data_IF_281919375249
#
_entry.id   IF_281919375249
#
_cell.length_a   1.000
_cell.length_b   1.000
_cell.length_c   1.000
_cell.angle_alpha   90.00
_cell.angle_beta   90.00
_cell.angle_gamma   90.00
#
_symmetry.space_group_name_H-M   'P 1'
#
loop_
_entity.id
_entity.type
_entity.pdbx_description
1 polymer ?
#
# COMPACT_ATOMS: atom_id res chain seq x y z
N UNK A 1 -3.27 12.78 -4.43
CA UNK A 1 -2.69 12.37 -5.80
C UNK A 1 -1.87 13.60 -5.96
N UNK A 2 -2.34 15.44 -5.97
CA UNK A 2 -1.40 16.00 -6.42
C UNK A 2 0.04 16.22 -5.74
N UNK A 3 0.34 15.72 -4.67
CA UNK A 3 1.46 15.65 -3.80
C UNK A 3 2.67 14.71 -5.10
N UNK A 4 1.76 13.46 -5.18
CA UNK A 4 2.96 12.94 -5.97
C UNK A 4 2.67 13.37 -7.70
N UNK A 5 1.85 13.77 -8.24
CA UNK A 5 2.09 14.16 -9.18
C UNK A 5 3.31 15.51 -9.47
N UNK A 6 3.36 16.41 -8.43
CA UNK A 6 4.48 17.63 -7.97
C UNK A 6 5.63 16.97 -8.06
N UNK A 7 6.13 15.62 -7.30
CA UNK A 7 6.80 14.96 -7.03
C UNK A 7 7.38 14.11 -7.92
N UNK A 8 6.96 13.51 -8.97
CA UNK A 8 7.16 12.67 -10.08
C UNK A 8 7.79 13.46 -11.42
N UNK A 9 9.49 13.47 -10.51
CA UNK A 9 10.26 14.41 -11.05
C UNK A 9 11.13 13.51 -11.86
N UNK A 10 11.65 12.84 -12.25
CA UNK A 10 12.65 11.93 -12.96
C UNK A 10 13.99 12.41 -13.45
N UNK A 11 13.60 14.27 -13.48
CA UNK A 11 14.94 15.24 -14.26
C UNK A 11 15.76 15.94 -13.04
N UNK A 12 15.18 15.54 -11.18
CA UNK A 12 15.65 15.45 -10.55
C UNK A 12 15.49 14.75 -9.35
N UNK A 13 16.41 14.19 -9.06
CA UNK A 13 17.02 13.07 -8.37
C UNK A 13 16.51 13.21 -6.76
N UNK A 14 16.79 14.63 -5.98
CA UNK A 14 16.21 14.76 -4.79
C UNK A 14 14.67 14.66 -4.74
N UNK A 15 13.76 15.41 -5.52
CA UNK A 15 12.38 15.09 -5.76
C UNK A 15 11.93 14.03 -5.96
N UNK A 16 12.66 13.15 -6.42
CA UNK A 16 12.10 12.14 -7.32
C UNK A 16 12.41 10.76 -6.15
N UNK A 17 13.77 10.76 -5.47
CA UNK A 17 14.14 9.89 -4.09
C UNK A 17 12.67 10.57 -3.10
N UNK A 18 12.27 11.80 -2.95
CA UNK A 18 11.03 12.29 -1.65
C UNK A 18 9.56 11.63 -2.14
N UNK A 19 9.25 11.57 -3.98
CA UNK A 19 8.35 11.02 -4.64
C UNK A 19 8.43 9.33 -3.95
N UNK A 20 9.52 8.48 -4.11
CA UNK A 20 9.73 7.33 -3.61
C UNK A 20 9.07 6.99 -2.27
N UNK A 21 10.03 8.14 -1.61
CA UNK A 21 9.73 7.94 0.21
C UNK A 21 8.26 8.05 0.77
N UNK A 22 7.58 9.05 0.07
CA UNK A 22 6.14 8.92 0.05
C UNK A 22 5.31 7.93 -0.53
N UNK A 23 5.52 7.48 -1.77
CA UNK A 23 4.57 6.02 -1.83
C UNK A 23 4.60 5.06 -1.00
N UNK A 24 6.63 5.22 -0.15
CA UNK A 24 6.25 3.62 0.74
C UNK A 24 5.75 3.60 1.85
N UNK A 25 5.45 5.22 2.25
CA UNK A 25 5.04 5.79 3.71
C UNK A 25 3.34 5.29 3.33
N UNK A 26 2.76 6.16 1.93
CA UNK A 26 1.87 5.91 1.81
C UNK A 26 1.32 4.09 1.61
N UNK A 27 1.77 3.86 0.75
CA UNK A 27 1.65 2.55 -0.17
C UNK A 27 1.19 1.36 1.10
N UNK A 28 2.48 1.31 1.90
CA UNK A 28 3.08 0.43 2.31
C UNK A 28 3.19 0.84 3.67
N UNK A 29 2.43 1.95 4.39
CA UNK A 29 2.05 2.06 5.97
C UNK A 29 3.38 2.54 6.48
N UNK A 30 4.57 2.68 5.94
CA UNK A 30 5.88 2.71 6.22
C UNK A 30 6.00 3.91 7.40
N UNK A 31 7.16 4.00 8.46
CA UNK A 31 7.43 4.74 9.10
C UNK A 31 8.69 5.63 9.47
N UNK A 32 8.61 6.54 8.96
CA UNK A 32 9.63 7.54 8.34
C UNK A 32 11.23 6.67 8.96
N UNK A 33 11.83 5.97 9.66
CA UNK A 33 12.53 5.34 10.37
C UNK A 33 12.81 3.84 9.14
N UNK A 34 12.02 3.65 9.37
CA UNK A 34 11.60 2.26 8.21
C UNK A 34 12.25 2.19 6.67
N UNK A 35 11.15 3.87 5.98
CA UNK A 35 11.46 4.08 4.91
C UNK A 35 13.41 4.37 5.26
N UNK A 36 13.49 5.20 5.45
CA UNK A 36 14.89 5.67 5.52
C UNK A 36 16.04 4.44 5.59
N UNK A 37 15.47 3.17 6.38
CA UNK A 37 16.22 1.86 6.61
C UNK A 37 15.83 0.81 5.01
N UNK A 38 15.08 1.11 4.40
CA UNK A 38 15.01 0.10 3.51
C UNK A 38 16.21 -0.06 2.70
N UNK A 39 16.48 -1.19 1.87
CA UNK A 39 17.57 -1.60 1.07
C UNK A 39 17.46 -2.11 0.13
N UNK A 40 17.98 -2.30 -1.22
CA UNK A 40 17.68 -3.00 -2.07
C UNK A 40 17.39 -4.49 -2.46
N UNK A 41 18.72 -5.55 -1.24
CA UNK A 41 18.20 -6.54 -1.02
C UNK A 41 17.30 -6.86 -0.32
N UNK A 42 16.39 -6.30 0.38
CA UNK A 42 14.96 -6.37 0.90
C UNK A 42 13.41 -6.25 -0.02
N UNK A 43 14.15 -6.33 -1.44
CA UNK A 43 13.55 -5.64 -2.46
C UNK A 43 13.41 -6.59 -3.31
N UNK A 44 12.09 -7.70 -3.53
CA UNK A 44 11.74 -8.66 -4.35
C UNK A 44 10.71 -8.08 -5.50
N UNK A 45 11.42 -7.67 -6.70
CA UNK A 45 10.16 -7.07 -7.38
C UNK A 45 9.45 -8.29 -7.51
N UNK A 46 10.08 -9.42 -8.32
CA UNK A 46 8.85 -10.36 -8.93
C UNK A 46 8.13 -10.74 -8.61
N UNK A 47 8.10 -11.20 -6.78
CA UNK A 47 6.94 -10.79 -6.04
C UNK A 47 6.57 -9.61 -5.40
N UNK A 48 6.80 -8.66 -5.54
CA UNK A 48 6.47 -7.33 -5.26
C UNK A 48 6.19 -7.15 -3.81
N UNK A 49 7.33 -7.79 -3.35
CA UNK A 49 7.48 -7.28 -1.45
C UNK A 49 8.61 -6.81 -1.64
N UNK A 50 8.60 -5.79 -0.18
CA UNK A 50 9.33 -5.74 1.19
C UNK A 50 10.04 -6.04 2.15
N UNK A 51 10.48 -6.56 2.30
CA UNK A 51 11.21 -6.89 4.17
C UNK A 51 11.19 -5.75 4.85
N UNK A 52 10.66 -5.76 6.15
CA UNK A 52 10.87 -4.47 6.85
C UNK A 52 11.77 -5.44 7.87
N UNK A 53 12.75 -5.06 8.23
CA UNK A 53 13.53 -5.52 9.66
C UNK A 53 14.42 -4.66 10.01
N UNK A 54 14.51 -3.32 9.45
CA UNK A 54 15.70 -2.40 9.48
C UNK A 54 14.74 -0.66 9.52
N UNK A 55 15.28 -0.35 10.56
CA UNK A 55 15.38 1.07 10.91
C UNK A 55 16.31 2.28 10.59
N UNK A 56 16.65 3.16 9.88
CA UNK A 56 17.73 4.12 10.55
C UNK A 56 17.37 5.44 11.75
N UNK A 57 18.16 5.02 11.92
CA UNK A 57 18.24 5.83 13.34
C UNK A 57 19.16 6.86 13.98
N UNK A 58 19.40 7.79 14.74
CA UNK A 58 20.76 8.61 15.27
C UNK A 58 20.43 7.98 16.81
N UNK A 59 21.09 7.65 17.08
CA UNK A 59 21.67 7.49 18.14
C UNK A 59 23.22 7.92 18.69
N UNK A 60 23.22 8.53 20.54
CA UNK A 60 24.27 8.46 21.06
C UNK A 60 25.29 7.84 21.24
N UNK A 61 26.46 8.13 21.03
CA UNK A 61 27.76 7.62 20.86
C UNK A 61 28.45 6.75 22.28
N UNK A 62 27.56 7.23 23.35
CA UNK A 62 27.72 6.92 24.30
C UNK A 62 26.90 5.83 25.42
N UNK A 63 25.46 5.44 24.66
CA UNK A 63 24.54 5.01 24.57
C UNK A 63 24.86 3.68 24.29
N UNK A 64 25.81 3.43 22.92
CA UNK A 64 26.34 2.14 22.20
C UNK A 64 27.10 1.73 22.50
N UNK A 65 28.07 2.59 23.61
CA UNK A 65 28.50 1.51 24.21
C UNK A 65 28.24 1.08 25.64
N UNK A 66 27.50 1.59 25.93
CA UNK A 66 26.69 1.01 27.15
C UNK A 66 26.06 -0.21 27.12
N UNK A 67 24.90 -0.13 26.37
CA UNK A 67 24.23 -0.87 25.40
C UNK A 67 24.93 -2.13 24.73
N UNK A 68 25.32 -3.54 25.87
CA UNK A 68 25.51 -4.81 25.13
C UNK A 68 24.75 -5.02 24.06
N UNK A 69 25.25 -5.14 22.74
CA UNK A 69 24.18 -5.59 21.75
C UNK A 69 22.37 -5.05 21.13
N UNK A 70 22.79 -3.45 21.21
CA UNK A 70 21.55 -2.86 20.77
C UNK A 70 21.58 -3.75 19.34
N UNK A 71 20.86 -4.35 18.33
CA UNK A 71 20.62 -4.94 17.31
C UNK A 71 20.93 -4.12 16.24
N UNK A 72 22.19 -3.46 16.42
CA UNK A 72 23.03 -2.48 15.05
C UNK A 72 23.52 -2.98 14.16
N UNK A 73 22.77 -3.36 13.06
CA UNK A 73 23.42 -3.70 11.81
C UNK A 73 24.51 -3.28 11.65
N UNK A 74 24.66 -1.97 11.19
CA UNK A 74 25.31 -0.90 11.17
C UNK A 74 25.86 0.38 11.16
N UNK A 75 26.94 1.18 11.11
CA UNK A 75 27.45 2.12 11.78
C UNK A 75 27.62 3.01 10.47
N UNK A 76 27.09 3.87 10.01
CA UNK A 76 27.28 5.08 9.04
C UNK A 76 28.41 6.12 9.77
N UNK A 77 29.34 5.89 8.66
CA UNK A 77 30.45 7.06 9.34
C UNK A 77 29.85 8.22 9.53
N UNK A 78 30.55 9.25 10.29
CA UNK A 78 29.89 10.59 10.39
C UNK A 78 31.05 11.26 9.35
N UNK A 79 30.17 12.58 8.76
CA UNK A 79 30.66 13.33 8.17
C UNK A 79 31.86 14.37 8.80
N UNK A 80 31.59 15.08 10.08
CA UNK A 80 32.51 15.79 10.85
C UNK A 80 33.34 14.68 12.24
N UNK A 81 34.51 15.09 12.47
CA UNK A 81 35.16 14.36 13.68
C UNK A 81 33.98 14.85 14.76
N UNK A 82 34.25 14.31 15.86
CA UNK A 82 34.03 15.27 17.34
C UNK A 82 32.26 15.05 17.70
N UNK A 83 31.31 14.73 16.50
CA UNK A 83 29.85 14.46 16.80
C UNK A 83 29.43 13.66 18.19
N UNK A 84 28.84 13.72 19.15
CA UNK A 84 28.20 13.11 19.68
C UNK A 84 27.18 11.89 19.47
N UNK A 85 26.89 11.85 18.44
CA UNK A 85 25.67 11.17 17.56
C UNK A 85 26.51 10.32 16.68
N UNK A 86 25.98 8.93 16.62
CA UNK A 86 25.94 8.38 15.10
C UNK A 86 24.68 7.92 14.89
N UNK A 87 24.90 8.00 13.00
CA UNK A 87 23.74 7.05 12.24
C UNK A 87 23.65 6.33 12.46
N UNK A 88 22.89 4.93 12.30
CA UNK A 88 22.43 3.81 12.46
C UNK A 88 21.94 2.97 11.57
N UNK A 89 21.75 1.62 10.78
CA UNK A 89 21.21 1.05 10.79
C UNK A 89 21.11 -0.51 11.85
N UNK A 90 19.50 -0.44 12.03
CA UNK A 90 19.43 -1.25 13.48
C UNK A 90 17.94 -1.79 13.30
N UNK A 91 17.78 -3.31 13.90
CA UNK A 91 17.03 -4.03 13.92
C UNK A 91 15.63 -2.95 14.75
N UNK A 92 13.98 -3.39 14.21
CA UNK A 92 12.94 -2.84 15.13
C UNK A 92 13.06 -2.67 16.57
N UNK A 93 12.39 -2.39 17.27
CA UNK A 93 12.28 -2.35 18.59
C UNK A 93 11.22 -3.30 19.09
N UNK A 94 10.56 -3.69 18.13
CA UNK A 94 9.34 -4.66 18.14
C UNK A 94 9.37 -5.53 17.24
N UNK A 95 9.35 -6.85 17.55
CA UNK A 95 8.83 -8.08 16.89
C UNK A 95 7.69 -7.75 15.52
N UNK A 96 6.77 -7.28 16.35
CA UNK A 96 5.46 -6.96 15.77
C UNK A 96 5.59 -5.55 14.19
N UNK A 97 7.06 -5.02 14.48
CA UNK A 97 7.38 -4.33 13.62
C UNK A 97 8.07 -4.71 12.36
N UNK A 98 8.37 -5.87 12.69
CA UNK A 98 9.07 -7.06 11.40
C UNK A 98 8.38 -7.31 10.60
N UNK A 99 8.25 -7.34 9.41
CA UNK A 99 7.16 -7.88 8.67
C UNK A 99 7.17 -8.03 7.05
N UNK A 100 6.38 -8.42 6.08
CA UNK A 100 6.65 -8.38 4.56
C UNK A 100 5.52 -7.35 4.59
N UNK A 101 5.67 -6.47 3.55
CA UNK A 101 4.53 -5.47 2.81
C UNK A 101 4.82 -6.03 1.54
N UNK A 102 3.57 -6.13 0.97
CA UNK A 102 3.23 -5.90 -0.80
C UNK A 102 3.20 -4.47 -1.36
N UNK A 103 3.98 -4.55 -2.05
CA UNK A 103 4.45 -3.33 -3.04
C UNK A 103 3.37 -3.30 -4.09
N UNK A 104 2.33 -1.92 -4.52
CA UNK A 104 1.70 -1.92 -5.60
C UNK A 104 2.42 -1.71 -6.86
N UNK A 105 2.26 -2.51 -7.81
CA UNK A 105 3.13 -2.28 -9.44
C UNK A 105 3.45 -0.98 -9.20
N UNK A 106 2.45 0.05 -9.28
CA UNK A 106 2.81 0.78 -9.82
C UNK A 106 4.31 1.96 -8.90
N UNK A 107 4.05 1.28 -7.35
CA UNK A 107 5.15 1.47 -6.29
C UNK A 107 6.81 1.10 -7.19
N UNK A 108 6.32 -0.12 -7.73
CA UNK A 108 7.16 -1.15 -7.61
C UNK A 108 8.28 -0.50 -9.14
N UNK A 109 7.55 0.25 -10.34
CA UNK A 109 8.24 0.70 -10.97
C UNK A 109 8.61 2.13 -11.18
N UNK A 110 8.61 2.92 -9.69
CA UNK A 110 8.87 4.49 -9.50
C UNK A 110 10.44 3.69 -8.85
N UNK A 111 10.12 2.16 -7.81
CA UNK A 111 11.55 2.46 -6.98
C UNK A 111 12.71 1.71 -8.60
N UNK A 112 12.20 1.07 -9.17
CA UNK A 112 13.03 0.35 -10.50
C UNK A 112 13.43 1.33 -10.79
N UNK A 113 12.58 2.74 -11.54
CA UNK A 113 13.43 4.02 -11.90
C UNK A 113 14.49 4.57 -11.33
N UNK A 114 13.99 4.56 -9.67
CA UNK A 114 14.98 5.18 -8.69
C UNK A 114 16.04 4.43 -8.36
N UNK A 115 16.18 3.31 -8.86
CA UNK A 115 17.59 2.14 -8.83
C UNK A 115 18.36 2.95 -9.98
N UNK A 116 18.03 3.19 -11.02
CA UNK A 116 18.58 3.15 -12.37
C UNK A 116 19.02 5.25 -12.21
N UNK A 117 18.45 5.83 -11.46
CA UNK A 117 19.07 6.66 -11.35
C UNK A 117 19.98 6.75 -10.22
N UNK A 118 20.12 6.06 -9.15
CA UNK A 118 21.08 5.80 -8.28
C UNK A 118 22.44 4.75 -8.79
N UNK A 119 22.01 4.27 -9.94
CA UNK A 119 23.22 3.47 -10.78
C UNK A 119 24.40 4.65 -11.30
N UNK A 120 23.30 5.90 -11.80
CA UNK A 120 23.93 6.84 -12.81
C UNK A 120 24.94 7.82 -12.11
N UNK A 121 24.10 7.94 -10.88
CA UNK A 121 24.75 8.44 -10.08
C UNK A 121 26.53 7.71 -9.48
N UNK A 122 26.09 6.87 -9.24
CA UNK A 122 27.33 5.74 -8.78
C UNK A 122 28.37 6.00 -10.09
N UNK A 123 28.23 5.86 -11.18
CA UNK A 123 29.30 5.63 -12.14
C UNK A 123 29.22 7.34 -12.21
N UNK A 124 28.66 8.17 -12.21
CA UNK A 124 29.02 9.84 -12.25
C UNK A 124 29.85 10.12 -11.49
N UNK A 125 30.00 9.66 -10.18
CA UNK A 125 30.25 10.19 -8.56
C UNK A 125 31.78 9.24 -8.40
N UNK A 126 31.72 8.03 -9.02
CA UNK A 126 32.86 6.89 -8.98
C UNK A 126 32.89 6.45 -7.45
N UNK A 127 33.59 5.74 -7.06
CA UNK A 127 33.93 5.32 -5.61
C UNK A 127 34.17 6.29 -4.55
N UNK A 128 34.88 7.09 -4.54
CA UNK A 128 35.06 8.12 -3.61
C UNK A 128 33.85 9.20 -3.67
N UNK A 129 32.94 9.58 -4.52
CA UNK A 129 31.95 10.01 -4.54
C UNK A 129 30.15 9.58 -3.91
N UNK A 130 30.64 8.47 -4.17
CA UNK A 130 29.04 7.98 -4.60
C UNK A 130 29.18 6.29 -2.90
N UNK A 131 28.68 6.70 -1.93
CA UNK A 131 28.53 5.73 -0.53
C UNK A 131 27.62 4.82 -0.70
N UNK A 132 27.94 3.57 -1.00
CA UNK A 132 27.13 2.47 -1.73
C UNK A 132 26.64 1.75 -0.45
N UNK A 133 25.47 1.90 0.22
CA UNK A 133 25.28 1.11 1.52
C UNK A 133 23.86 0.56 1.34
N UNK A 134 23.82 0.40 -0.26
CA UNK A 134 22.33 -1.07 -0.44
C UNK A 134 20.99 -0.24 -0.22
N UNK A 135 21.08 1.00 0.01
CA UNK A 135 19.43 1.90 0.47
C UNK A 135 19.05 2.03 -0.53
N UNK A 136 17.69 2.45 -0.39
CA UNK A 136 16.68 2.89 -1.88
C UNK A 136 16.03 3.87 -1.70
N UNK A 137 16.16 4.51 -0.54
CA UNK A 137 15.89 5.99 -0.04
C UNK A 137 17.28 6.81 0.68
N UNK A 138 18.43 7.03 -0.59
CA UNK A 138 19.27 7.94 0.08
C UNK A 138 19.12 9.19 -0.51
N UNK A 139 20.25 10.11 -0.25
CA UNK A 139 20.74 11.38 -0.86
C UNK A 139 21.43 10.53 -2.44
N UNK A 140 21.70 11.80 -3.18
CA UNK A 140 22.55 11.83 -4.61
C UNK A 140 23.84 10.82 -3.93
N UNK A 141 24.82 11.01 -3.23
CA UNK A 141 25.62 10.53 -2.89
C UNK A 141 25.70 9.09 -2.33
N UNK A 142 24.76 8.17 -2.07
CA UNK A 142 24.45 7.14 -1.23
C UNK A 142 24.37 7.83 -0.22
N UNK A 143 24.42 8.61 0.54
CA UNK A 143 23.81 8.85 2.09
C UNK A 143 22.83 8.35 2.70
N UNK A 144 22.93 8.17 3.98
CA UNK A 144 21.55 7.93 4.41
C UNK A 144 20.58 9.22 5.09
N UNK A 145 19.19 9.00 4.15
CA UNK A 145 18.16 10.13 4.72
C UNK A 145 17.43 9.53 5.98
N UNK A 146 17.46 10.25 6.55
CA UNK A 146 17.40 10.34 8.51
C UNK A 146 15.51 10.89 8.01
N UNK A 147 14.75 10.74 9.47
CA UNK A 147 13.32 11.03 9.39
C UNK A 147 13.36 12.61 9.24
N UNK A 148 13.93 13.44 9.71
CA UNK A 148 14.26 14.84 10.20
C UNK A 148 14.23 15.55 9.12
N UNK A 149 15.09 14.53 8.01
CA UNK A 149 15.42 15.44 6.82
C UNK A 149 13.75 14.68 5.70
N UNK A 150 13.65 13.28 6.16
CA UNK A 150 12.36 13.40 5.12
C UNK A 150 10.79 14.29 5.83
N UNK A 151 11.09 14.80 7.10
CA UNK A 151 9.91 15.63 7.43
C UNK A 151 10.48 17.13 7.36
N UNK A 152 11.34 17.49 6.59
CA UNK A 152 11.58 18.53 5.98
C UNK A 152 11.32 19.19 4.60
N UNK A 153 12.38 17.82 3.92
CA UNK A 153 12.16 17.75 2.58
C UNK A 153 10.35 17.65 2.05
N UNK A 154 9.41 16.97 2.76
CA UNK A 154 8.46 17.27 2.62
C UNK A 154 7.30 18.44 2.87
N UNK A 155 7.71 19.11 4.47
CA UNK A 155 7.56 20.48 3.91
C UNK A 155 7.86 21.27 2.97
N UNK A 156 8.93 20.96 2.30
CA UNK A 156 9.51 22.21 1.20
C UNK A 156 8.61 21.64 -0.04
N UNK A 157 7.92 20.00 -0.11
CA UNK A 157 7.03 19.62 -1.01
C UNK A 157 6.06 19.94 -1.06
N UNK A 158 5.27 20.02 0.14
CA UNK A 158 4.19 20.84 0.33
C UNK A 158 4.13 22.55 0.13
N UNK A 159 4.84 23.14 0.58
CA UNK A 159 4.77 24.52 0.54
C UNK A 159 4.88 24.97 -1.42
N UNK A 160 5.93 24.02 -1.65
CA UNK A 160 6.28 24.28 -3.27
C UNK A 160 5.35 24.04 -3.97
N UNK A 161 4.05 22.91 -3.81
CA UNK A 161 2.43 22.48 -4.23
C UNK A 161 1.70 23.53 -4.61
N UNK A 162 1.87 24.69 -3.34
CA UNK A 162 1.22 26.21 -2.79
C UNK A 162 -0.60 25.36 -2.85
N UNK A 163 -0.68 24.95 -2.03
CA UNK A 163 -2.52 24.46 -2.31
C UNK A 163 -2.62 24.72 -0.80
N UNK A 164 -3.61 25.73 -0.73
CA UNK A 164 -4.41 26.31 0.12
C UNK A 164 -5.67 25.87 0.80
N UNK A 165 -5.95 24.39 0.40
CA UNK A 165 -6.23 23.72 1.48
C UNK A 165 -5.58 22.57 2.07
N UNK A 166 -3.97 22.78 2.29
CA UNK A 166 -3.59 21.86 2.67
C UNK A 166 -2.58 22.75 3.88
N UNK A 167 -3.00 22.60 5.44
CA UNK A 167 -2.34 23.24 6.36
C UNK A 167 -0.95 22.63 6.10
N UNK A 168 0.23 22.90 6.15
CA UNK A 168 1.57 22.74 5.87
C UNK A 168 2.22 22.37 7.04
N UNK A 169 1.54 23.38 8.58
CA UNK A 169 1.97 22.92 9.65
C UNK A 169 1.64 22.28 10.55
N UNK A 170 0.19 21.29 10.10
CA UNK A 170 0.09 20.38 10.91
C UNK A 170 -0.15 18.97 10.14
N UNK A 171 1.05 19.35 9.25
CA UNK A 171 0.93 18.04 8.01
C UNK A 171 2.55 17.62 8.15
N UNK A 172 2.93 16.26 8.72
CA UNK A 172 4.29 15.51 9.01
C UNK A 172 4.26 14.58 8.04
N UNK A 173 6.13 14.25 7.76
CA UNK A 173 5.90 12.74 6.97
C UNK A 173 5.07 11.71 7.65
N UNK A 174 5.20 11.59 8.63
CA UNK A 174 4.07 10.65 9.48
C UNK A 174 3.07 10.18 9.18
N UNK A 175 2.16 12.13 8.66
CA UNK A 175 0.38 11.57 8.71
C UNK A 175 0.59 10.77 7.37
N UNK A 176 0.90 11.17 6.62
CA UNK A 176 1.09 9.65 5.11
C UNK A 176 1.02 7.99 5.64
N UNK A 177 1.65 8.27 6.53
CA UNK A 177 1.14 6.55 7.66
C UNK A 177 -0.61 6.80 8.18
N UNK A 178 -0.73 7.50 8.80
CA UNK A 178 -2.24 7.86 8.95
C UNK A 178 -2.87 8.01 8.44
N UNK A 179 -2.67 8.72 6.96
CA UNK A 179 -3.82 8.79 5.60
C UNK A 179 -4.11 7.19 5.14
N UNK A 180 -2.71 6.27 5.37
CA UNK A 180 -2.89 4.96 4.82
C UNK A 180 -3.43 3.67 5.67
N UNK A 181 -3.59 4.30 6.69
CA UNK A 181 -4.13 3.20 7.31
C UNK A 181 -5.94 3.70 7.16
N UNK A 182 -6.21 5.05 7.36
CA UNK A 182 -7.60 4.88 7.05
C UNK A 182 -8.48 4.88 5.68
N UNK A 183 -7.00 4.74 4.61
CA UNK A 183 -7.78 4.30 3.59
C UNK A 183 -7.97 3.14 3.31
N UNK A 184 -6.77 1.89 3.92
CA UNK A 184 -6.65 0.40 3.58
C UNK A 184 -7.59 -0.05 4.85
N UNK A 185 -8.19 0.50 5.74
CA UNK A 185 -9.64 0.43 6.69
C UNK A 185 -10.97 0.42 5.62
N UNK A 186 -11.12 1.61 4.84
CA UNK A 186 -12.48 1.55 3.87
C UNK A 186 -11.52 0.57 3.03
N UNK A 187 -10.84 0.51 2.42
CA UNK A 187 -10.70 -0.61 1.11
C UNK A 187 -11.02 -2.25 1.97
N UNK A 188 -10.72 -2.52 2.74
CA UNK A 188 -10.28 -3.38 3.30
C UNK A 188 -12.04 -3.86 4.44
N UNK A 189 -13.01 -3.07 3.83
CA UNK A 189 -14.63 -3.07 4.67
C UNK A 189 -14.25 -3.28 6.19
N UNK A 190 -13.15 -2.50 6.97
CA UNK A 190 -12.92 -2.83 8.49
C UNK A 190 -12.14 -4.03 8.75
N UNK A 191 -11.87 -4.62 7.95
CA UNK A 191 -10.59 -5.45 8.51
C UNK A 191 -9.72 -5.33 9.18
N UNK A 192 -9.75 -5.32 10.43
CA UNK A 192 -8.49 -4.34 11.37
C UNK A 192 -6.96 -5.30 11.37
N UNK A 193 -7.10 -6.97 11.06
CA UNK A 193 -6.38 -7.56 11.03
C UNK A 193 -5.25 -7.68 9.91
N UNK A 194 -5.74 -7.31 8.94
CA UNK A 194 -4.88 -7.12 7.73
C UNK A 194 -4.22 -6.02 7.46
N UNK A 195 -5.06 -4.44 8.06
CA UNK A 195 -4.61 -3.52 8.33
C UNK A 195 -3.33 -3.11 8.87
N UNK A 196 -3.39 -4.07 10.34
CA UNK A 196 -2.64 -4.48 11.71
C UNK A 196 -0.79 -4.76 10.99
N UNK A 197 -1.36 -5.85 10.03
CA UNK A 197 -0.21 -6.92 9.71
C UNK A 197 0.45 -5.71 8.39
N UNK A 198 -0.18 -5.02 7.41
CA UNK A 198 0.73 -4.19 6.83
C UNK A 198 1.38 -2.88 7.87
N UNK A 199 0.72 -2.34 9.29
CA UNK A 199 1.40 -1.17 9.22
C UNK A 199 2.49 -1.85 10.41
N UNK A 200 2.42 -3.37 11.25
CA UNK A 200 3.18 -3.69 11.84
C UNK A 200 2.52 -2.98 12.99
N UNK A 201 1.47 -3.01 13.67
CA UNK A 201 0.93 -2.84 15.32
C UNK A 201 0.97 -3.74 15.71
N UNK A 202 1.09 -4.02 17.29
CA UNK A 202 1.33 -5.15 18.16
C UNK A 202 -0.22 -5.16 18.87
N UNK A 203 -0.88 -3.97 18.60
CA UNK A 203 -2.13 -4.20 18.87
C UNK A 203 -3.23 -4.35 18.11
N UNK A 204 -4.45 -4.34 17.78
CA UNK A 204 -5.24 -3.76 17.39
C UNK A 204 -5.89 -2.50 18.25
N UNK A 205 -5.82 -2.31 19.08
CA UNK A 205 -6.39 -1.28 19.77
C UNK A 205 -5.76 0.25 18.99
N UNK A 206 -4.78 0.16 18.73
CA UNK A 206 -4.08 1.81 18.43
C UNK A 206 -4.56 1.87 17.24
N UNK A 207 -5.18 0.96 16.16
CA UNK A 207 -6.22 1.11 15.00
C UNK A 207 -7.51 1.35 15.36
N UNK A 208 -8.02 0.68 16.07
CA UNK A 208 -9.51 1.04 16.60
C UNK A 208 -9.98 2.18 17.17
N UNK A 209 -8.77 2.32 18.49
CA UNK A 209 -8.90 3.89 18.88
C UNK A 209 -8.67 5.33 18.30
N UNK A 210 -8.02 4.76 17.54
CA UNK A 210 -7.82 6.49 16.53
C UNK A 210 -8.29 6.55 15.10
N UNK A 211 -8.86 5.31 14.97
CA UNK A 211 -10.00 5.37 13.64
C UNK A 211 -11.35 4.92 14.08
N UNK A 212 -11.56 5.15 15.24
CA UNK A 212 -13.34 4.73 15.35
C UNK A 212 -14.15 5.31 14.21
N UNK A 213 -13.97 6.82 14.51
CA UNK A 213 -14.70 6.97 13.45
C UNK A 213 -14.94 6.82 11.96
N UNK A 214 -14.33 5.71 11.74
CA UNK A 214 -14.15 5.01 10.03
C UNK A 214 -15.22 4.18 10.26
N UNK A 215 -15.15 3.40 11.62
CA UNK A 215 -15.41 1.95 11.79
C UNK A 215 -17.17 2.70 12.32
N UNK A 216 -17.71 3.95 12.61
CA UNK A 216 -19.01 4.02 12.94
C UNK A 216 -19.87 4.27 10.99
N UNK A 217 -18.98 4.90 10.27
CA UNK A 217 -19.25 5.02 8.78
C UNK A 217 -19.65 3.48 8.33
N UNK A 218 -19.01 2.99 8.48
CA UNK A 218 -19.11 1.17 7.80
C UNK A 218 -20.00 0.51 8.62
N UNK A 219 -20.23 0.83 9.98
CA UNK A 219 -21.45 0.07 10.99
C UNK A 219 -23.21 0.60 10.13
N UNK A 220 -23.28 2.08 9.91
CA UNK A 220 -23.96 2.18 8.91
C UNK A 220 -24.38 1.39 7.65
N UNK A 221 -23.27 1.80 6.71
CA UNK A 221 -23.34 0.99 5.66
C UNK A 221 -23.97 -0.45 5.37
N UNK A 222 -23.33 -1.42 6.75
CA UNK A 222 -23.49 -2.71 7.39
C UNK A 222 -25.38 -2.86 7.43
N UNK A 223 -25.77 -2.14 8.02
CA UNK A 223 -27.25 -1.53 8.42
C UNK A 223 -27.63 -1.55 7.12
N UNK A 224 -27.27 -1.08 6.12
CA UNK A 224 -28.01 -1.05 4.88
C UNK A 224 -27.76 -2.66 3.69
N UNK A 225 -26.54 -2.72 3.94
CA UNK A 225 -26.35 -3.50 3.55
C UNK A 225 -27.25 -5.26 3.94
N UNK A 226 -27.19 -5.61 5.23
CA UNK A 226 -28.09 -5.96 5.82
C UNK A 226 -29.62 -6.35 5.25
N UNK A 227 -30.05 -5.04 5.44
CA UNK A 227 -31.04 -4.30 4.82
C UNK A 227 -31.28 -4.66 3.30
N UNK A 228 -30.51 -5.23 2.50
CA UNK A 228 -30.51 -5.15 1.03
C UNK A 228 -30.67 -6.59 0.67
N UNK A 229 -29.69 -7.23 1.60
CA UNK A 229 -29.02 -8.55 1.30
C UNK A 229 -30.24 -9.64 1.87
N UNK A 230 -30.64 -8.93 3.24
CA UNK A 230 -31.29 -10.07 3.92
C UNK A 230 -32.93 -10.18 3.99
N UNK A 231 -33.49 -8.63 3.96
CA UNK A 231 -34.33 -8.27 4.44
C UNK A 231 -35.11 -8.26 3.27
N UNK A 232 -34.70 -7.24 2.33
CA UNK A 232 -34.93 -7.05 0.68
C UNK A 232 -34.98 -8.12 -0.05
N UNK A 233 -33.94 -8.59 -0.39
CA UNK A 233 -33.78 -9.98 -0.96
C UNK A 233 -34.71 -11.44 -0.64
N UNK A 234 -35.52 -11.37 0.15
CA UNK A 234 -36.70 -11.75 0.01
C UNK A 234 -37.87 -11.53 0.34
N UNK A 235 -38.26 -10.61 -0.40
CA UNK A 235 -39.15 -9.72 -1.07
C UNK A 235 -39.12 -9.30 -2.20
N UNK A 236 -39.11 -10.37 -3.49
CA UNK A 236 -39.37 -10.01 -4.88
C UNK A 236 -38.64 -10.99 -5.78
N UNK A 237 -39.65 -12.21 -5.19
CA UNK A 237 -39.59 -12.91 -6.74
C UNK A 237 -40.22 -11.87 -7.58
N UNK A 238 -39.19 -11.57 -8.31
CA UNK A 238 -39.71 -10.61 -9.45
C UNK A 238 -41.21 -11.31 -10.08
N UNK A 239 -42.06 -10.73 -10.54
CA UNK A 239 -43.07 -11.15 -10.94
C UNK A 239 -42.12 -11.71 -12.15
N UNK A 240 -42.58 -13.34 -12.19
CA UNK A 240 -42.30 -14.02 -13.14
C UNK A 240 -42.57 -13.52 -14.39
N UNK A 241 -41.84 -12.76 -15.09
CA UNK A 241 -42.30 -11.66 -16.35
C UNK A 241 -43.03 -13.21 -17.31
N UNK A 242 -43.96 -12.91 -16.96
CA UNK A 242 -44.78 -14.04 -17.99
C UNK A 242 -44.16 -14.58 -19.34
N UNK A 243 -43.79 -15.92 -19.42
CA UNK A 243 -42.88 -16.35 -20.73
C UNK A 243 -44.18 -15.81 -21.71
N UNK A 244 -43.35 -14.84 -23.10
CA UNK A 244 -44.29 -14.16 -23.57
C UNK A 244 -44.90 -15.82 -24.76
N UNK A 245 -46.44 -15.74 -24.22
CA UNK A 245 -47.12 -16.76 -25.14
C UNK A 245 -46.70 -17.45 -25.99
N UNK A 246 -46.21 -18.23 -26.65
CA UNK A 246 -45.64 -18.85 -27.38
C UNK A 246 -47.19 -19.08 -28.25
N UNK A 247 -47.45 -18.01 -29.16
CA UNK A 247 -48.76 -18.16 -30.43
C UNK A 247 -48.71 -19.80 -30.49
N UNK A 248 -49.37 -20.30 -30.97
CA UNK A 248 -49.53 -21.97 -31.43
C UNK A 248 -49.01 -22.09 -33.01
N UNK A 249 -49.10 -20.87 -33.69
CA UNK A 249 -48.36 -20.55 -35.11
C UNK A 249 -46.88 -20.54 -35.26
N UNK A 250 -46.28 -19.77 -33.88
CA UNK A 250 -44.59 -19.64 -33.56
C UNK A 250 -43.93 -20.77 -33.10
N UNK A 251 -44.74 -21.85 -32.40
CA UNK A 251 -44.44 -23.20 -32.32
C UNK A 251 -44.64 -23.65 -33.08
N UNK A 252 -45.51 -24.34 -34.03
CA UNK A 252 -45.54 -25.00 -34.89
C UNK A 252 -44.45 -24.86 -36.52
N UNK A 253 -44.34 -23.55 -36.12
CA UNK A 253 -42.77 -22.94 -37.51
C UNK A 253 -41.56 -23.47 -36.67
N UNK A 254 -41.60 -23.68 -35.23
CA UNK A 254 -40.32 -23.99 -35.12
C UNK A 254 -40.08 -25.27 -34.63
N UNK A 255 -41.30 -26.23 -34.46
CA UNK A 255 -41.07 -27.51 -34.58
C UNK A 255 -41.37 -28.23 -35.97
N UNK A 256 -41.43 -27.09 -37.30
CA UNK A 256 -41.64 -27.66 -38.37
C UNK A 256 -39.78 -27.66 -38.96
N UNK A 257 -39.33 -26.18 -38.52
CA UNK A 257 -38.07 -26.21 -38.45
C UNK A 257 -36.96 -26.99 -37.58
N UNK A 258 -37.18 -27.69 -37.01
CA UNK A 258 -36.32 -28.55 -36.06
C UNK A 258 -36.80 -29.52 -36.27
N UNK A 259 -36.60 -30.93 -37.17
CA UNK A 259 -37.15 -32.64 -37.11
C UNK A 259 -36.73 -33.40 -35.52
N UNK A 260 -35.79 -33.07 -35.04
CA UNK A 260 -35.18 -33.39 -34.01
C UNK A 260 -36.28 -33.37 -32.77
N UNK A 261 -36.50 -31.85 -32.70
CA UNK A 261 -37.10 -31.32 -31.27
C UNK A 261 -38.68 -31.76 -31.73
N UNK A 262 -39.15 -32.17 -32.99
CA UNK A 262 -40.84 -32.60 -32.95
C UNK A 262 -41.03 -33.97 -32.78
N UNK A 263 -39.66 -34.68 -32.87
CA UNK A 263 -39.28 -36.70 -32.78
C UNK A 263 -39.67 -36.43 -30.81
N UNK A 264 -38.67 -35.19 -30.34
CA UNK A 264 -38.90 -35.52 -28.74
C UNK A 264 -40.04 -35.47 -28.44
N UNK A 265 -40.82 -34.21 -28.79
CA UNK A 265 -41.87 -33.65 -28.15
C UNK A 265 -42.96 -34.69 -28.08
N UNK A 266 -43.43 -35.89 -29.70
CA UNK A 266 -43.98 -36.53 -30.15
C UNK A 266 -43.66 -37.71 -28.75
N UNK A 267 -42.41 -38.43 -28.55
CA UNK A 267 -42.02 -39.24 -27.63
C UNK A 267 -42.54 -38.94 -26.14
N UNK A 268 -42.10 -37.60 -25.83
CA UNK A 268 -42.75 -37.10 -24.34
C UNK A 268 -44.81 -37.06 -24.50
N UNK A 269 -44.88 -36.53 -24.99
CA UNK A 269 -47.02 -36.92 -25.17
C UNK A 269 -46.77 -38.34 -25.32
N UNK A 270 -46.51 -39.35 -26.11
CA UNK A 270 -46.67 -40.94 -26.24
C UNK A 270 -46.51 -41.19 -24.22
N UNK A 271 -45.49 -40.54 -23.74
CA UNK A 271 -45.10 -41.49 -22.27
C UNK A 271 -46.16 -40.94 -21.56
N UNK A 272 -46.62 -39.92 -22.42
CA UNK A 272 -47.61 -39.21 -20.91
C UNK A 272 -48.54 -39.22 -21.01
N UNK A 273 -49.25 -40.06 -22.11
CA UNK A 273 -50.61 -40.87 -22.75
C UNK A 273 -50.75 -42.36 -22.15
N UNK A 274 -49.52 -42.73 -21.37
CA UNK A 274 -49.22 -44.11 -21.19
C UNK A 274 -49.52 -43.95 -19.64
N UNK A 275 -49.38 -43.08 -18.98
CA UNK A 275 -49.82 -42.95 -17.17
C UNK A 275 -50.98 -42.80 -16.98
#
# INVERSE_FOLDING_TARGET
>A
QRVLDFTDRTDIYDLYVMHCAIQLAFACCMRGGEVGGTQWERFSRSDQVLYIDRVIDRVDKKLIEKLPKMDILFRFPNLYPGTRTVIVLKQPKTEGSIRTVYIPETVAKKLEKLREMQMKLKLELGDDGYMDYGLIICQANGRPIMTEHLNKRFKEVLIGLNDPTINVDNVVFHSLRHTSTGVKLRLSKGDLKAVQGDGGWNSPDMVTKRYAHILDEDRRRLADEMEQSFYKGKTEEAPVAAAPALDAEALASLLASNPELLKKALESVQLANNT
#
